data_IF_175171654444
#
_entry.id   IF_175171654444
#
_cell.length_a   1.000
_cell.length_b   1.000
_cell.length_c   1.000
_cell.angle_alpha   90.00
_cell.angle_beta   90.00
_cell.angle_gamma   90.00
#
_symmetry.space_group_name_H-M   'P 1'
#
loop_
_entity.id
_entity.type
_entity.pdbx_description
1 polymer ?
#
# COMPACT_ATOMS: atom_id res chain seq x y z
N UNK A 1 -17.61 24.02 -20.83
CA UNK A 1 -17.83 22.96 -19.87
C UNK A 1 -16.29 22.12 -19.58
N UNK A 2 -15.63 22.27 -18.81
CA UNK A 2 -14.15 21.50 -18.42
C UNK A 2 -14.38 20.34 -17.68
N UNK A 3 -14.84 18.77 -19.07
CA UNK A 3 -14.91 17.82 -18.45
C UNK A 3 -13.97 17.09 -18.09
N UNK A 4 -12.94 17.31 -17.97
CA UNK A 4 -12.04 16.49 -17.87
C UNK A 4 -10.90 17.04 -16.95
N UNK A 5 -10.96 15.59 -15.65
CA UNK A 5 -10.75 15.82 -14.39
C UNK A 5 -8.79 16.53 -14.19
N UNK A 6 -7.93 16.04 -15.57
CA UNK A 6 -7.04 16.74 -15.55
C UNK A 6 -6.41 17.98 -15.66
N UNK A 7 -7.94 18.39 -16.33
CA UNK A 7 -8.18 20.56 -16.32
C UNK A 7 -8.08 20.68 -15.17
N UNK A 8 -8.69 20.12 -13.93
CA UNK A 8 -8.92 20.68 -12.71
C UNK A 8 -7.26 20.89 -11.96
N UNK A 9 -6.73 22.04 -11.57
CA UNK A 9 -5.39 22.47 -11.23
C UNK A 9 -6.21 22.82 -9.66
N UNK A 10 -5.70 22.16 -8.57
CA UNK A 10 -6.10 21.94 -7.48
C UNK A 10 -4.71 23.11 -6.90
N UNK A 11 -3.37 22.82 -7.10
CA UNK A 11 -2.73 23.74 -6.61
C UNK A 11 -1.40 24.17 -8.21
N UNK A 12 -0.87 25.42 -8.25
CA UNK A 12 0.03 26.04 -8.80
C UNK A 12 1.19 26.73 -7.76
N UNK A 13 2.49 26.30 -8.23
CA UNK A 13 3.58 27.34 -8.10
C UNK A 13 4.81 27.23 -9.30
N UNK A 14 5.15 28.18 -9.28
CA UNK A 14 6.45 28.51 -10.39
C UNK A 14 6.03 27.51 -11.93
N UNK A 15 4.74 27.27 -12.68
CA UNK A 15 4.97 27.26 -13.40
C UNK A 15 4.88 25.38 -13.90
N UNK A 16 5.17 25.04 -12.15
CA UNK A 16 4.53 23.07 -11.86
C UNK A 16 2.53 23.71 -11.52
N UNK A 17 2.08 22.68 -11.97
CA UNK A 17 0.51 22.40 -11.86
C UNK A 17 0.19 21.14 -11.43
N UNK A 18 -0.07 20.95 -10.17
CA UNK A 18 -0.57 19.39 -9.72
C UNK A 18 -2.52 20.14 -9.53
N UNK A 19 -2.61 18.49 -10.86
CA UNK A 19 -4.23 18.59 -11.30
C UNK A 19 -4.68 17.50 -10.52
N UNK A 20 -5.71 17.38 -10.62
CA UNK A 20 -6.41 16.72 -9.96
C UNK A 20 -6.66 15.21 -9.63
N UNK A 21 -6.03 14.72 -10.84
CA UNK A 21 -5.63 13.29 -11.33
C UNK A 21 -4.22 12.89 -10.10
N UNK A 22 -3.28 14.05 -10.26
CA UNK A 22 -1.79 13.82 -9.68
C UNK A 22 -2.45 13.76 -8.02
N UNK A 23 -3.58 14.20 -7.60
CA UNK A 23 -3.55 14.71 -6.35
C UNK A 23 -4.15 13.16 -5.62
N UNK A 24 -4.97 12.76 -6.60
CA UNK A 24 -6.33 11.27 -6.42
C UNK A 24 -5.10 10.24 -6.20
N UNK A 25 -4.14 10.27 -7.71
CA UNK A 25 -3.22 9.18 -7.42
C UNK A 25 -2.18 8.89 -5.72
N UNK A 26 -1.82 10.50 -5.50
CA UNK A 26 -1.36 10.54 -4.20
C UNK A 26 -2.37 10.07 -3.23
N UNK A 27 -3.36 10.43 -2.88
CA UNK A 27 -4.72 9.72 -1.59
C UNK A 27 -4.58 8.32 -2.33
N UNK A 28 -4.68 7.67 -3.46
CA UNK A 28 -4.83 5.99 -3.60
C UNK A 28 -3.55 5.65 -2.79
N UNK A 29 -2.29 5.86 -3.41
CA UNK A 29 -1.26 5.40 -2.53
C UNK A 29 -0.62 5.20 -1.39
N UNK A 30 -1.21 6.46 -0.60
CA UNK A 30 -1.34 6.72 0.75
C UNK A 30 -2.27 5.71 1.18
N UNK A 31 -3.43 5.28 0.85
CA UNK A 31 -4.52 4.44 1.30
C UNK A 31 -4.00 3.18 1.07
N UNK A 32 -3.51 2.80 -0.05
CA UNK A 32 -2.20 1.41 -0.28
C UNK A 32 -1.22 1.18 0.61
N UNK A 33 -0.56 1.78 1.16
CA UNK A 33 0.31 1.96 1.93
C UNK A 33 -0.23 1.69 3.23
N UNK A 34 -1.36 2.38 3.77
CA UNK A 34 -2.00 2.43 5.13
C UNK A 34 -2.48 1.18 5.42
N UNK A 35 -3.27 0.72 3.97
CA UNK A 35 -3.78 -0.91 4.32
C UNK A 35 -2.58 -2.02 4.42
N UNK A 36 -1.75 -1.93 3.03
CA UNK A 36 -1.18 -3.00 3.53
C UNK A 36 0.06 -2.75 4.81
N UNK A 37 0.30 -2.00 5.20
CA UNK A 37 0.80 -1.22 6.94
C UNK A 37 -0.27 -2.26 8.14
N UNK A 38 -1.37 -1.75 7.65
CA UNK A 38 -2.60 -2.47 8.62
C UNK A 38 -2.58 -4.18 8.20
N UNK A 39 -2.81 -4.30 7.61
CA UNK A 39 -2.50 -6.07 7.31
C UNK A 39 -1.21 -6.48 7.72
N UNK A 40 -0.34 -5.62 7.24
CA UNK A 40 1.05 -6.38 7.84
C UNK A 40 1.67 -6.36 9.21
N UNK A 41 1.02 -5.55 9.81
CA UNK A 41 1.79 -5.57 11.67
C UNK A 41 1.36 -6.57 11.98
N UNK A 42 0.44 -7.36 12.07
CA UNK A 42 0.53 -8.78 12.77
C UNK A 42 0.64 -10.03 12.31
N UNK A 43 1.47 -10.07 11.02
CA UNK A 43 1.71 -10.94 10.70
C UNK A 43 3.23 -11.24 11.54
N UNK A 44 2.67 -12.15 12.14
CA UNK A 44 3.65 -13.31 12.41
C UNK A 44 4.61 -14.02 12.32
N UNK A 45 6.23 -13.82 11.86
CA UNK A 45 6.66 -14.66 10.81
C UNK A 45 7.13 -15.53 11.90
N UNK A 46 6.55 -17.24 11.53
CA UNK A 46 6.78 -17.85 13.01
C UNK A 46 5.63 -19.50 12.43
N UNK A 47 5.82 -20.54 11.76
CA UNK A 47 5.40 -21.57 12.40
C UNK A 47 6.07 -21.80 13.21
N UNK A 48 5.19 -21.94 14.75
CA UNK A 48 5.89 -22.25 15.45
C UNK A 48 6.11 -23.97 15.51
N UNK A 49 7.15 -24.44 14.85
CA UNK A 49 7.67 -26.05 14.57
C UNK A 49 7.67 -26.58 16.12
N UNK A 50 6.37 -27.14 16.74
CA UNK A 50 7.56 -28.23 18.12
C UNK A 50 8.48 -28.82 17.30
N UNK A 51 9.05 -28.53 18.38
CA UNK A 51 10.47 -29.67 19.03
C UNK A 51 9.94 -31.14 18.03
N UNK A 52 9.19 -31.80 18.67
CA UNK A 52 8.13 -32.70 17.96
C UNK A 52 7.63 -32.92 16.95
N UNK A 53 7.39 -32.28 16.30
CA UNK A 53 6.95 -32.06 14.42
C UNK A 53 8.76 -32.18 13.25
N UNK A 54 9.53 -31.48 14.18
CA UNK A 54 10.71 -31.79 13.33
C UNK A 54 11.39 -32.96 13.39
N UNK A 55 11.33 -33.25 14.60
CA UNK A 55 11.56 -34.77 14.81
C UNK A 55 11.20 -35.87 14.02
N UNK A 56 9.56 -36.01 14.03
CA UNK A 56 8.52 -37.05 13.42
C UNK A 56 9.19 -36.31 11.82
N UNK A 57 8.94 -35.48 11.21
CA UNK A 57 9.38 -34.69 9.46
C UNK A 57 10.52 -35.93 9.08
N UNK A 58 11.36 -35.95 10.06
CA UNK A 58 12.77 -36.53 9.14
C UNK A 58 12.80 -37.99 9.65
N UNK A 59 12.24 -38.60 10.21
CA UNK A 59 11.68 -40.29 10.25
C UNK A 59 10.69 -41.00 9.35
N UNK A 60 9.47 -39.83 9.24
CA UNK A 60 8.97 -40.64 7.88
C UNK A 60 9.40 -39.90 6.57
#
# INVERSE_FOLDING_TARGET
MEISPDAIIIFQWNGVHINATIFFTWVVMVLLIFISWLATKNLTIGPKISRWQNFLEVIV
#
